data_IF_009487557912
#
_entry.id   IF_009487557912
#
_cell.length_a   1.000
_cell.length_b   1.000
_cell.length_c   1.000
_cell.angle_alpha   90.00
_cell.angle_beta   90.00
_cell.angle_gamma   90.00
#
_symmetry.space_group_name_H-M   'P 1'
#
loop_
_entity.id
_entity.type
_entity.pdbx_description
1 polymer ?
#
# COMPACT_ATOMS: atom_id res chain seq x y z
N UNK A 1 19.03 -13.05 20.95
CA UNK A 1 18.65 -12.69 19.76
C UNK A 1 17.73 -11.75 19.96
N UNK A 2 17.64 -10.53 19.88
CA UNK A 2 16.55 -9.43 20.68
C UNK A 2 16.45 -9.38 19.09
N UNK A 3 14.94 -9.25 18.62
CA UNK A 3 14.54 -8.44 17.80
C UNK A 3 14.84 -7.44 17.57
N UNK A 4 15.01 -6.88 16.57
CA UNK A 4 15.60 -5.35 16.30
C UNK A 4 14.47 -4.63 15.74
N UNK A 5 13.75 -3.60 16.30
CA UNK A 5 13.01 -2.86 15.63
C UNK A 5 13.65 -2.25 14.53
N UNK A 6 14.61 -2.59 13.61
CA UNK A 6 15.08 -2.15 12.52
C UNK A 6 14.32 -3.62 11.60
N UNK A 7 14.99 -4.74 12.07
CA UNK A 7 14.30 -5.54 11.09
C UNK A 7 12.92 -5.39 10.58
N UNK A 8 11.90 -5.08 11.22
CA UNK A 8 10.42 -4.40 11.35
C UNK A 8 10.49 -3.63 10.16
N UNK A 9 11.18 -2.34 10.71
CA UNK A 9 11.07 -0.91 9.51
C UNK A 9 11.37 -1.51 8.15
N UNK A 10 12.51 -2.46 7.99
CA UNK A 10 13.20 -3.43 6.68
C UNK A 10 11.72 -3.57 6.51
N UNK A 11 11.05 -4.57 6.59
CA UNK A 11 9.99 -5.31 6.10
C UNK A 11 9.09 -4.61 5.89
N UNK A 12 8.67 -3.21 6.46
CA UNK A 12 7.30 -2.01 6.59
C UNK A 12 8.14 -1.69 5.50
N UNK A 13 8.80 -1.10 5.04
CA UNK A 13 9.39 -0.33 3.71
C UNK A 13 9.39 -0.81 3.06
N UNK A 14 10.04 -2.39 2.86
CA UNK A 14 9.60 -2.70 1.55
C UNK A 14 8.29 -3.49 1.02
N UNK A 15 7.18 -3.43 1.76
CA UNK A 15 6.11 -3.42 1.99
C UNK A 15 4.87 -2.46 1.15
N UNK A 16 5.24 -1.25 1.97
CA UNK A 16 5.25 -0.26 1.49
C UNK A 16 5.46 0.36 0.22
N UNK A 17 6.96 -0.42 -0.10
CA UNK A 17 7.29 0.29 -1.92
C UNK A 17 6.51 -0.53 -2.57
N UNK A 18 6.23 -1.62 -2.27
CA UNK A 18 5.43 -2.60 -3.16
C UNK A 18 3.93 -1.87 -3.01
N UNK A 19 3.05 -1.55 -2.48
CA UNK A 19 1.66 -1.12 -1.84
C UNK A 19 1.53 0.40 -2.51
N UNK A 20 2.53 0.92 -2.65
CA UNK A 20 2.78 2.36 -3.29
C UNK A 20 2.43 2.04 -4.71
N UNK A 21 3.71 1.13 -5.68
CA UNK A 21 3.79 0.92 -6.72
C UNK A 21 2.52 0.00 -7.06
N UNK A 22 1.92 -0.60 -6.63
CA UNK A 22 0.12 -0.93 -6.68
C UNK A 22 -0.83 -0.16 -7.13
N UNK A 23 -0.76 1.21 -6.24
CA UNK A 23 -1.18 2.13 -5.82
C UNK A 23 -1.35 2.57 -7.06
N UNK A 24 -0.10 3.30 -7.30
CA UNK A 24 0.08 4.14 -8.48
C UNK A 24 -0.31 3.23 -9.76
N UNK A 25 -0.27 2.32 -10.04
CA UNK A 25 -1.27 1.36 -11.58
C UNK A 25 -2.32 1.91 -11.04
N UNK A 26 -2.69 0.95 -10.16
CA UNK A 26 -4.49 1.58 -10.20
C UNK A 26 -5.12 2.83 -10.21
N UNK A 27 -4.51 3.64 -9.63
CA UNK A 27 -4.27 5.45 -9.52
C UNK A 27 -4.27 5.89 -11.23
N UNK A 28 -3.57 5.56 -11.91
CA UNK A 28 -3.43 5.31 -13.64
C UNK A 28 -3.96 4.91 -14.45
N UNK A 29 -4.73 3.62 -13.93
CA UNK A 29 -5.62 2.68 -14.54
C UNK A 29 -6.98 2.88 -14.48
N UNK A 30 -7.71 4.28 -13.48
CA UNK A 30 -8.67 4.33 -12.77
C UNK A 30 -9.31 5.24 -14.09
N UNK A 31 -10.21 5.00 -14.15
CA UNK A 31 -11.82 5.84 -15.01
C UNK A 31 -12.30 6.91 -14.51
N UNK A 32 -11.87 8.40 -14.06
CA UNK A 32 -12.81 8.93 -13.25
C UNK A 32 -14.10 9.43 -13.44
N UNK A 33 -14.28 9.40 -14.36
CA UNK A 33 -15.96 9.14 -15.45
C UNK A 33 -16.67 7.86 -14.76
N UNK A 34 -16.23 6.62 -14.83
CA UNK A 34 -16.57 5.52 -14.45
C UNK A 34 -15.53 4.51 -13.57
N UNK A 35 -15.74 5.06 -12.34
CA UNK A 35 -14.16 4.02 -11.28
C UNK A 35 -14.76 2.62 -11.70
N UNK A 36 -14.30 2.05 -11.71
CA UNK A 36 -14.33 0.46 -11.05
C UNK A 36 -14.02 0.22 -9.66
N UNK A 37 -15.39 -0.51 -8.61
CA UNK A 37 -15.09 -0.39 -7.49
C UNK A 37 -13.93 -1.16 -7.21
N UNK A 38 -13.55 -2.44 -7.82
CA UNK A 38 -12.68 -3.30 -7.04
C UNK A 38 -11.30 -2.50 -7.16
N UNK A 39 -10.98 -1.65 -8.08
CA UNK A 39 -9.60 -0.80 -8.39
C UNK A 39 -9.56 -0.02 -6.96
N UNK A 40 -10.70 0.60 -6.94
CA UNK A 40 -11.05 1.42 -5.41
C UNK A 40 -10.56 0.80 -3.76
N UNK A 41 -11.53 0.06 -4.43
CA UNK A 41 -10.55 -0.75 -3.29
C UNK A 41 -9.90 -1.47 -3.25
N UNK A 42 -9.04 -1.58 -4.05
CA UNK A 42 -7.72 -2.42 -3.90
C UNK A 42 -6.76 -0.86 -3.11
N UNK A 43 -6.84 0.64 -3.99
CA UNK A 43 -6.29 1.70 -3.52
C UNK A 43 -6.71 1.84 -2.12
N UNK A 44 -7.64 1.53 -1.58
CA UNK A 44 -8.41 2.04 -0.17
C UNK A 44 -7.54 0.67 0.94
N UNK A 45 -7.20 -0.61 0.27
CA UNK A 45 -6.63 -1.71 1.06
C UNK A 45 -5.35 -1.08 0.93
N UNK A 46 -3.97 -0.59 0.21
CA UNK A 46 -3.04 -0.59 -0.07
C UNK A 46 -2.54 0.64 1.31
N UNK A 47 -3.77 1.89 1.02
CA UNK A 47 -3.22 2.80 1.87
C UNK A 47 -3.92 2.77 3.29
N UNK A 48 -4.46 1.74 3.77
CA UNK A 48 -5.11 1.27 5.17
C UNK A 48 -4.33 0.18 5.17
N UNK A 49 -3.31 -0.61 4.85
CA UNK A 49 -1.84 -1.25 5.26
C UNK A 49 -1.30 -0.49 5.67
N UNK A 50 -0.52 0.43 4.89
CA UNK A 50 0.62 2.08 4.92
C UNK A 50 0.21 2.02 6.31
N UNK A 51 -1.22 3.02 6.17
CA UNK A 51 -1.01 3.82 7.35
C UNK A 51 -1.01 2.80 9.07
N UNK A 52 -1.42 1.46 8.70
CA UNK A 52 -1.65 0.51 9.76
C UNK A 52 0.08 0.28 10.27
N UNK A 53 0.52 -0.12 9.71
CA UNK A 53 2.52 -0.36 9.61
C UNK A 53 3.04 1.25 10.16
N UNK A 54 2.70 2.34 9.75
CA UNK A 54 3.41 3.74 10.36
C UNK A 54 2.76 4.20 11.80
N UNK A 55 1.62 3.36 12.38
CA UNK A 55 1.02 3.85 13.50
C UNK A 55 1.65 3.25 14.78
#
# INVERSE_FOLDING_TARGET
>A
MSMDISDFYQTFFDEADELLADMEQHLLGLDPQEPDSEQLNAIFRAAHSIKGGAG
#
